data_IF_527423122064
#
_entry.id   IF_527423122064
#
_cell.length_a   1.000
_cell.length_b   1.000
_cell.length_c   1.000
_cell.angle_alpha   90.00
_cell.angle_beta   90.00
_cell.angle_gamma   90.00
#
_symmetry.space_group_name_H-M   'P 1'
#
loop_
_entity.id
_entity.type
_entity.pdbx_description
1 polymer ?
#
# COMPACT_ATOMS: atom_id res chain seq x y z
N UNK A 1 -18.33 -25.10 -9.86
CA UNK A 1 -18.18 -24.14 -8.43
C UNK A 1 -16.81 -25.00 -7.54
N UNK A 2 -16.91 -26.36 -7.38
CA UNK A 2 -15.66 -27.23 -7.03
C UNK A 2 -14.45 -26.99 -7.78
N UNK A 3 -14.47 -26.69 -9.24
CA UNK A 3 -13.29 -27.41 -9.88
C UNK A 3 -12.39 -25.69 -9.75
N UNK A 4 -13.68 -24.71 -9.76
CA UNK A 4 -13.01 -23.24 -10.05
C UNK A 4 -12.29 -22.69 -8.52
N UNK A 5 -12.81 -23.66 -7.50
CA UNK A 5 -12.42 -23.59 -6.07
C UNK A 5 -11.08 -24.17 -5.70
N UNK A 6 -10.96 -25.02 -6.53
CA UNK A 6 -9.91 -25.70 -6.68
C UNK A 6 -8.73 -25.01 -7.25
N UNK A 7 -9.28 -24.59 -8.80
CA UNK A 7 -8.11 -24.11 -9.08
C UNK A 7 -7.58 -22.44 -8.53
N UNK A 8 -8.23 -22.32 -7.85
CA UNK A 8 -7.35 -20.78 -6.73
C UNK A 8 -6.91 -20.85 -5.57
N UNK A 9 -6.99 -22.04 -5.23
CA UNK A 9 -6.80 -22.96 -3.79
C UNK A 9 -5.19 -23.29 -4.64
N UNK A 10 -4.84 -23.42 -5.46
CA UNK A 10 -4.11 -24.06 -6.32
C UNK A 10 -2.60 -23.15 -6.26
N UNK A 11 -3.48 -21.80 -7.45
CA UNK A 11 -2.91 -20.62 -7.24
C UNK A 11 -1.98 -19.65 -6.16
N UNK A 12 -2.77 -19.80 -5.20
CA UNK A 12 -2.52 -19.41 -3.84
C UNK A 12 -1.16 -20.08 -3.26
N UNK A 13 -1.67 -21.35 -3.06
CA UNK A 13 -0.69 -22.51 -2.64
C UNK A 13 1.00 -22.28 -3.31
N UNK A 14 0.70 -22.15 -4.63
CA UNK A 14 2.25 -21.75 -5.43
C UNK A 14 2.59 -20.65 -5.07
N UNK A 15 1.66 -19.62 -5.20
CA UNK A 15 2.32 -18.31 -4.77
C UNK A 15 3.17 -18.54 -3.27
N UNK A 16 2.39 -19.30 -2.55
CA UNK A 16 2.60 -18.98 -1.08
C UNK A 16 4.06 -19.79 -0.82
N UNK A 17 4.69 -21.05 -1.52
CA UNK A 17 5.50 -21.70 -1.56
C UNK A 17 6.97 -21.07 -2.28
N UNK A 18 6.60 -20.24 -3.87
CA UNK A 18 7.32 -19.62 -4.19
C UNK A 18 7.90 -18.16 -3.80
N UNK A 19 7.62 -17.83 -2.44
CA UNK A 19 7.71 -16.56 -2.01
C UNK A 19 8.88 -17.36 -1.04
N UNK A 20 9.91 -15.87 -1.07
CA UNK A 20 10.44 -15.46 -1.42
C UNK A 20 11.19 -15.13 -3.07
N UNK A 21 11.21 -16.25 -3.57
CA UNK A 21 12.01 -16.78 -4.26
C UNK A 21 11.69 -15.83 -6.08
N UNK A 22 12.97 -16.09 -7.16
CA UNK A 22 12.05 -15.30 -8.54
C UNK A 22 11.23 -16.21 -8.95
N UNK A 23 10.73 -17.33 -8.46
CA UNK A 23 9.90 -18.29 -9.35
C UNK A 23 8.43 -17.36 -9.09
N UNK A 24 8.35 -16.85 -7.58
CA UNK A 24 7.23 -15.70 -7.48
C UNK A 24 6.61 -15.13 -8.55
N UNK A 25 7.55 -14.21 -9.52
CA UNK A 25 7.65 -13.24 -10.20
C UNK A 25 6.88 -14.16 -11.49
N UNK A 26 7.42 -15.40 -11.46
CA UNK A 26 7.73 -15.76 -12.72
C UNK A 26 5.37 -16.64 -12.61
N UNK A 27 5.36 -16.68 -11.31
CA UNK A 27 3.93 -17.24 -11.45
C UNK A 27 3.10 -15.50 -11.20
N UNK A 28 3.46 -14.82 -10.64
CA UNK A 28 2.38 -13.61 -10.96
C UNK A 28 2.15 -13.02 -12.58
N UNK A 29 3.25 -13.40 -13.56
CA UNK A 29 3.43 -13.25 -15.05
C UNK A 29 3.18 -14.20 -15.93
N UNK A 30 2.19 -14.93 -15.47
CA UNK A 30 1.94 -16.09 -16.05
C UNK A 30 0.02 -16.23 -16.32
N UNK A 31 0.01 -17.07 -17.78
CA UNK A 31 -1.60 -16.99 -18.07
C UNK A 31 -2.87 -17.71 -17.17
N UNK A 32 -2.23 -18.39 -16.05
CA UNK A 32 -3.20 -18.70 -15.18
C UNK A 32 -3.14 -17.65 -13.95
N UNK A 33 -2.36 -16.79 -13.39
CA UNK A 33 -2.79 -15.82 -12.91
C UNK A 33 -3.41 -14.85 -13.06
N UNK A 34 -2.90 -14.49 -14.53
CA UNK A 34 -4.04 -13.28 -15.32
C UNK A 34 -5.39 -13.91 -15.10
N UNK A 35 -5.88 -15.35 -15.40
CA UNK A 35 -6.87 -16.33 -15.28
C UNK A 35 -7.59 -15.73 -14.29
N UNK A 36 -7.03 -16.21 -13.19
CA UNK A 36 -7.29 -15.74 -11.74
C UNK A 36 -7.72 -14.51 -11.44
N UNK A 37 -7.19 -13.20 -11.57
CA UNK A 37 -7.46 -12.05 -11.44
C UNK A 37 -8.62 -12.02 -12.79
N UNK A 38 -8.65 -12.36 -13.72
CA UNK A 38 -9.85 -11.87 -14.41
C UNK A 38 -11.29 -12.34 -13.40
N UNK A 39 -11.11 -14.11 -12.89
CA UNK A 39 -12.22 -14.67 -12.71
C UNK A 39 -12.47 -14.12 -11.27
N UNK A 40 -11.53 -13.42 -10.59
CA UNK A 40 -11.66 -12.55 -9.24
C UNK A 40 -12.51 -11.69 -9.39
N UNK A 41 -11.70 -10.37 -10.82
CA UNK A 41 -13.20 -9.04 -11.15
C UNK A 41 -14.50 -9.65 -11.35
N UNK A 42 -14.65 -11.04 -12.07
CA UNK A 42 -15.88 -11.37 -12.67
C UNK A 42 -16.52 -11.82 -10.82
N UNK A 43 -15.94 -12.30 -9.98
CA UNK A 43 -16.92 -12.39 -9.08
C UNK A 43 -17.57 -11.09 -8.09
N UNK A 44 -16.47 -10.04 -8.24
CA UNK A 44 -17.09 -8.60 -7.90
C UNK A 44 -17.72 -8.29 -8.53
N UNK A 45 -17.80 -8.46 -9.89
CA UNK A 45 -18.92 -7.51 -10.19
C UNK A 45 -20.45 -8.48 -10.24
N UNK A 46 -20.46 -9.56 -9.91
CA UNK A 46 -21.11 -10.56 -9.39
C UNK A 46 -21.73 -10.35 -8.38
N UNK A 47 -21.09 -9.84 -7.41
CA UNK A 47 -21.43 -9.73 -5.81
C UNK A 47 -22.01 -8.27 -6.02
N UNK A 48 -21.45 -7.53 -6.61
CA UNK A 48 -21.81 -5.38 -6.53
C UNK A 48 -23.36 -6.14 -6.33
N UNK A 49 -24.24 -6.87 -6.37
CA UNK A 49 -25.61 -6.54 -6.09
C UNK A 49 -26.29 -6.73 -4.80
N UNK A 50 -25.36 -7.19 -4.00
CA UNK A 50 -25.49 -7.36 -3.00
C UNK A 50 -24.87 -6.28 -1.79
N UNK A 51 -25.47 -5.79 -0.66
CA UNK A 51 -25.21 -4.81 -0.03
C UNK A 51 -23.67 -5.22 0.77
N UNK A 52 -23.76 -6.43 1.64
CA UNK A 52 -22.95 -6.85 2.55
C UNK A 52 -21.68 -7.53 1.78
N UNK A 53 -21.66 -7.28 0.49
CA UNK A 53 -20.39 -7.72 -0.37
C UNK A 53 -19.51 -6.46 -0.96
N UNK A 54 -20.92 -5.62 -1.06
CA UNK A 54 -20.34 -4.17 -1.51
C UNK A 54 -19.41 -3.64 -0.55
N UNK A 55 -20.10 -3.86 0.79
CA UNK A 55 -18.67 -3.36 2.02
C UNK A 55 -17.63 -3.92 2.13
N UNK A 56 -17.79 -5.06 2.31
CA UNK A 56 -16.87 -6.00 2.81
C UNK A 56 -16.00 -5.72 1.39
N UNK A 57 -15.99 -5.89 -0.11
CA UNK A 57 -15.41 -5.57 -1.08
C UNK A 57 -14.56 -4.11 -0.65
N UNK A 58 -15.74 -3.01 -0.39
CA UNK A 58 -14.74 -1.80 -0.02
C UNK A 58 -13.46 -1.71 0.75
N UNK A 59 -14.03 -2.51 1.93
CA UNK A 59 -13.22 -2.54 3.23
C UNK A 59 -11.87 -3.26 2.84
N UNK A 60 -11.72 -4.34 1.51
CA UNK A 60 -10.37 -5.23 0.98
C UNK A 60 -9.84 -3.89 0.31
N UNK A 61 -10.90 -2.89 -0.69
CA UNK A 61 -10.15 -2.04 -1.32
C UNK A 61 -9.31 -0.86 -0.28
N UNK A 62 -9.79 -0.45 0.76
CA UNK A 62 -8.89 0.25 1.94
C UNK A 62 -7.73 -0.19 2.05
N UNK A 63 -8.26 -1.66 2.51
CA UNK A 63 -7.02 -2.51 3.41
C UNK A 63 -5.35 -2.63 1.76
N UNK A 64 -6.12 -2.95 0.98
CA UNK A 64 -5.12 -2.87 -0.07
C UNK A 64 -4.13 -1.53 -0.59
N UNK A 65 -4.88 -0.39 -0.24
CA UNK A 65 -4.23 1.09 -0.15
C UNK A 65 -3.42 1.46 0.70
N UNK A 66 -3.94 0.83 1.75
CA UNK A 66 -2.92 0.87 3.35
C UNK A 66 -1.85 0.19 3.66
N UNK A 67 -1.65 -1.23 2.47
CA UNK A 67 -0.40 -2.09 2.48
C UNK A 67 0.53 -1.02 1.38
N UNK A 68 -0.45 -0.64 0.37
CA UNK A 68 0.34 0.21 -0.73
C UNK A 68 0.98 1.29 -0.11
N UNK A 69 0.32 1.61 0.81
CA UNK A 69 0.88 3.55 1.74
C UNK A 69 2.30 2.78 2.51
N UNK A 70 2.10 1.36 3.36
CA UNK A 70 3.25 0.65 4.50
C UNK A 70 4.54 0.73 3.48
N UNK A 71 4.05 -0.20 2.40
CA UNK A 71 4.82 -0.77 1.24
C UNK A 71 5.60 0.41 0.43
N UNK A 72 5.11 1.73 -0.03
CA UNK A 72 5.67 2.86 -0.14
C UNK A 72 6.67 3.46 1.23
N UNK A 73 6.10 3.61 2.14
CA UNK A 73 7.33 3.86 3.50
C UNK A 73 8.36 3.51 3.79
N UNK A 74 7.68 2.12 3.48
CA UNK A 74 8.92 1.18 4.14
C UNK A 74 10.03 0.80 3.28
N UNK A 75 9.59 0.61 1.90
CA UNK A 75 10.92 0.67 0.40
C UNK A 75 11.65 2.34 0.60
N UNK A 76 10.88 3.43 1.53
CA UNK A 76 11.50 4.53 0.66
C UNK A 76 10.67 4.71 -0.91
N UNK A 77 9.81 4.31 -1.13
CA UNK A 77 9.36 4.48 -2.45
C UNK A 77 8.73 5.98 -2.71
N UNK A 78 8.74 7.08 -3.03
CA UNK A 78 8.12 8.35 -2.53
C UNK A 78 6.50 7.66 -3.97
N UNK A 79 7.21 7.65 -5.04
CA UNK A 79 6.15 7.08 -6.19
C UNK A 79 4.70 6.50 -5.37
N UNK A 80 4.99 5.56 -4.89
CA UNK A 80 4.50 4.73 -4.13
C UNK A 80 3.29 5.70 -3.26
N UNK A 81 4.66 5.96 -2.54
CA UNK A 81 3.94 6.30 -1.56
C UNK A 81 2.53 7.41 -1.84
N UNK A 82 2.87 8.70 -2.53
CA UNK A 82 2.07 9.94 -3.40
C UNK A 82 0.74 8.90 -3.67
N UNK A 83 1.10 7.36 -4.81
CA UNK A 83 0.10 7.19 -5.10
C UNK A 83 -0.79 6.59 -4.20
N UNK A 84 -0.39 5.63 -2.76
CA UNK A 84 -1.29 5.08 -2.37
C UNK A 84 -2.22 6.43 -1.22
N UNK A 85 -1.26 7.99 -1.33
CA UNK A 85 -2.15 8.96 -0.58
C UNK A 85 -2.90 9.20 -1.15
N UNK A 86 -3.25 9.55 -2.40
CA UNK A 86 -3.37 9.82 -3.69
C UNK A 86 -5.09 8.85 -3.51
N UNK A 87 -4.93 7.49 -3.52
CA UNK A 87 -5.71 7.01 -3.50
C UNK A 87 -6.16 6.72 -2.13
N UNK A 88 -5.64 6.97 -0.81
CA UNK A 88 -6.95 7.24 0.44
C UNK A 88 -7.44 8.24 0.04
N UNK A 89 -7.67 9.31 -0.61
CA UNK A 89 -8.11 10.74 -0.38
C UNK A 89 -9.84 10.46 -0.18
N UNK A 90 -10.08 9.63 -1.15
CA UNK A 90 -12.03 9.17 -1.00
C UNK A 90 -12.18 8.58 0.40
N UNK A 91 -11.32 7.94 0.64
CA UNK A 91 -11.76 6.80 2.12
C UNK A 91 -11.88 7.64 3.30
N UNK A 92 -10.86 8.71 3.50
CA UNK A 92 -10.18 9.52 4.49
C UNK A 92 -12.05 10.59 4.26
N UNK A 93 -12.45 10.80 3.23
CA UNK A 93 -13.57 11.47 3.46
C UNK A 93 -14.70 10.46 3.84
N UNK A 94 -14.44 9.22 3.27
CA UNK A 94 -16.25 8.65 3.55
C UNK A 94 -15.95 8.00 4.47
N UNK A 95 -15.12 8.14 5.89
CA UNK A 95 -14.88 7.59 7.24
C UNK A 95 -14.71 8.57 8.04
N UNK A 96 -15.11 10.43 7.64
CA UNK A 96 -15.26 11.11 8.51
C UNK A 96 -13.75 11.21 9.38
N UNK A 97 -13.31 10.96 8.39
CA UNK A 97 -11.64 11.10 9.26
C UNK A 97 -11.10 12.95 9.02
N UNK A 98 -11.69 13.78 9.76
CA UNK A 98 -12.06 15.10 9.58
C UNK A 98 -10.73 15.79 9.47
N UNK A 99 -9.98 15.44 10.63
CA UNK A 99 -8.40 16.11 10.52
C UNK A 99 -7.54 15.73 9.23
N UNK A 100 -7.68 14.22 8.89
CA UNK A 100 -7.29 14.03 7.68
C UNK A 100 -7.63 14.45 6.78
N UNK A 101 -8.94 14.51 6.19
CA UNK A 101 -9.40 15.09 4.94
C UNK A 101 -9.29 16.65 4.82
N UNK A 102 -8.89 17.04 5.50
CA UNK A 102 -8.59 18.67 5.56
C UNK A 102 -7.25 18.58 4.84
N UNK A 103 -6.56 18.09 5.95
CA UNK A 103 -5.18 18.15 5.67
C UNK A 103 -4.42 16.99 4.41
N UNK A 104 -4.75 16.17 4.59
CA UNK A 104 -3.98 15.15 3.70
C UNK A 104 -4.14 15.71 2.29
N UNK A 105 -5.39 16.33 1.35
CA UNK A 105 -5.18 16.68 -0.06
C UNK A 105 -4.32 17.95 0.07
N UNK A 106 -4.05 18.91 0.82
CA UNK A 106 -3.07 19.50 0.98
C UNK A 106 -1.71 19.50 0.59
N UNK A 107 -1.29 18.50 1.80
CA UNK A 107 -0.37 17.72 1.34
C UNK A 107 -0.04 17.16 0.23
N UNK A 108 -0.63 16.07 0.09
CA UNK A 108 -0.58 15.81 -1.49
C UNK A 108 -0.64 16.52 -2.80
N UNK A 109 -1.40 17.81 -2.66
CA UNK A 109 -0.92 18.61 -3.98
C UNK A 109 0.70 19.38 -3.43
N UNK A 110 1.09 19.80 -2.41
CA UNK A 110 1.96 20.34 -2.20
C UNK A 110 3.62 19.40 -2.86
N UNK A 111 3.74 18.16 -2.01
CA UNK A 111 4.22 16.91 -2.30
C UNK A 111 4.33 17.06 -3.43
N UNK A 112 3.18 16.62 -4.62
CA UNK A 112 2.96 15.98 -5.72
C UNK A 112 3.80 17.81 -7.08
N UNK A 113 3.86 19.05 -6.22
CA UNK A 113 4.27 20.67 -6.87
C UNK A 113 5.52 20.30 -6.62
N UNK A 114 6.53 19.28 -5.59
CA UNK A 114 7.68 19.63 -5.46
C UNK A 114 8.98 19.29 -6.51
N UNK A 115 8.19 18.76 -7.24
CA UNK A 115 8.94 18.46 -8.90
C UNK A 115 9.14 19.59 -9.33
N UNK A 116 8.21 20.67 -9.35
CA UNK A 116 8.84 22.03 -9.77
C UNK A 116 8.82 23.66 -8.58
N UNK A 117 8.66 22.82 -7.82
CA UNK A 117 8.65 24.74 -6.65
C UNK A 117 10.26 24.04 -5.84
N UNK A 118 10.66 22.71 -5.76
CA UNK A 118 11.59 22.45 -4.98
C UNK A 118 12.60 20.81 -5.23
N UNK A 119 12.91 21.27 -6.54
CA UNK A 119 13.63 20.27 -7.20
C UNK A 119 14.74 19.54 -6.28
N UNK A 120 15.36 19.82 -5.71
CA UNK A 120 16.07 19.29 -4.45
C UNK A 120 15.69 18.25 -3.14
N UNK A 121 14.78 18.83 -2.99
CA UNK A 121 13.61 18.18 -2.06
C UNK A 121 13.41 17.59 -2.76
N UNK A 122 12.85 17.43 -3.73
CA UNK A 122 12.07 16.42 -4.64
C UNK A 122 13.39 14.95 -4.99
N UNK A 123 14.24 15.49 -5.44
CA UNK A 123 15.31 14.72 -5.88
C UNK A 123 15.62 14.07 -4.07
N UNK A 124 15.61 14.17 -2.92
CA UNK A 124 15.49 13.85 -2.05
C UNK A 124 14.70 12.73 -1.55
N UNK A 125 13.29 13.05 -1.78
CA UNK A 125 12.19 12.02 -1.78
C UNK A 125 12.40 10.81 -2.91
N UNK A 126 12.86 11.01 -4.12
CA UNK A 126 13.10 9.81 -4.90
C UNK A 126 13.91 8.71 -4.35
N UNK A 127 15.46 9.73 -3.93
CA UNK A 127 16.01 8.67 -3.59
C UNK A 127 15.79 8.04 -1.99
N UNK A 128 14.72 8.12 -1.39
CA UNK A 128 13.94 7.41 -0.19
C UNK A 128 14.19 8.72 1.05
N UNK A 129 14.95 9.52 0.80
CA UNK A 129 15.12 10.19 2.10
C UNK A 129 14.09 10.87 2.45
N UNK A 130 12.93 10.96 2.79
CA UNK A 130 11.77 11.17 3.26
C UNK A 130 11.73 10.35 4.63
N UNK A 131 11.98 9.13 4.81
CA UNK A 131 11.80 7.83 5.83
C UNK A 131 13.16 7.47 6.21
N UNK A 132 13.41 7.31 7.65
CA UNK A 132 14.42 6.92 7.93
C UNK A 132 14.78 5.20 7.94
N UNK A 133 15.94 4.50 7.28
CA UNK A 133 16.37 3.50 7.57
C UNK A 133 17.63 3.31 8.67
N UNK A 134 16.84 2.57 9.82
CA UNK A 134 17.84 2.12 10.95
C UNK A 134 18.66 0.48 10.95
N UNK A 135 18.34 -0.25 9.85
CA UNK A 135 18.56 -1.56 9.66
C UNK A 135 18.85 -2.09 8.22
N UNK A 136 19.81 -2.75 7.74
CA UNK A 136 20.11 -2.76 6.44
C UNK A 136 18.74 -3.49 5.35
N UNK A 137 18.03 -4.31 6.33
CA UNK A 137 16.85 -4.79 5.65
C UNK A 137 15.72 -3.35 4.96
N UNK A 138 16.00 -3.57 3.71
CA UNK A 138 15.31 -2.70 2.38
C UNK A 138 13.82 -2.47 3.07
N UNK A 139 13.31 -3.18 3.95
CA UNK A 139 12.03 -2.63 4.20
C UNK A 139 11.60 -2.42 5.74
N UNK A 140 12.50 -2.11 6.27
CA UNK A 140 12.50 -1.65 7.19
C UNK A 140 12.62 0.08 7.62
N UNK A 141 12.78 0.45 6.52
CA UNK A 141 12.46 2.24 6.72
C UNK A 141 10.87 2.70 7.46
N UNK A 142 11.27 3.75 8.37
CA UNK A 142 9.88 4.25 8.83
C UNK A 142 9.82 5.68 8.94
N UNK A 143 8.76 6.98 9.26
CA UNK A 143 8.31 7.99 8.96
C UNK A 143 9.02 8.37 9.81
N UNK A 144 10.07 9.62 9.52
CA UNK A 144 10.74 10.31 10.23
C UNK A 144 10.33 10.67 12.06
N UNK A 145 8.88 10.96 11.98
CA UNK A 145 8.69 11.04 13.76
C UNK A 145 8.30 10.60 14.34
N UNK A 146 7.62 9.07 13.93
CA UNK A 146 7.89 7.72 14.21
C UNK A 146 9.49 7.21 14.99
N UNK A 147 10.62 7.80 13.69
CA UNK A 147 11.85 7.59 14.80
C UNK A 147 12.04 8.37 15.64
N UNK A 148 12.23 9.59 15.94
CA UNK A 148 12.04 10.31 16.69
C UNK A 148 11.16 9.60 18.15
N UNK A 149 9.86 9.61 18.19
CA UNK A 149 9.82 8.48 18.81
C UNK A 149 9.98 7.46 19.70
N UNK A 150 11.37 6.95 18.69
CA UNK A 150 11.55 5.08 19.16
C UNK A 150 12.69 5.52 19.70
N UNK A 151 13.29 6.84 19.68
CA UNK A 151 15.09 7.14 19.91
C UNK A 151 15.05 8.69 21.09
N UNK A 152 15.10 9.68 19.90
CA UNK A 152 15.32 10.69 21.15
C UNK A 152 14.21 10.64 22.29
N UNK A 153 13.22 10.50 21.49
CA UNK A 153 12.18 10.64 22.43
C UNK A 153 11.58 9.65 23.08
N UNK A 154 12.63 7.98 23.56
CA UNK A 154 12.04 6.93 23.98
C UNK A 154 12.70 6.91 25.55
N UNK A 155 13.79 8.13 25.46
CA UNK A 155 14.63 7.75 27.16
C UNK A 155 13.91 8.65 27.96
N UNK A 156 13.52 9.96 27.92
CA UNK A 156 12.35 10.84 28.87
C UNK A 156 11.05 10.00 29.02
N UNK A 157 10.76 9.22 28.38
CA UNK A 157 9.31 8.65 28.64
C UNK A 157 9.65 7.42 28.93
N UNK A 158 10.26 6.67 28.97
CA UNK A 158 10.87 4.87 29.63
C UNK A 158 11.10 5.00 31.62
N UNK A 159 10.18 5.13 31.83
CA UNK A 159 10.40 5.02 33.62
C UNK A 159 10.76 3.58 33.83
#
# INVERSE_FOLDING_TARGET
MQEAANKVEQVMADLQQAFPSPQYFEILNNDRFEEFVASFDQSIQAGNSKQTFRFWNSYLDMVEVLLLFLRGTREGNWNLHLASVRRMLPWIFAYDHINYSRYLPVYWLEMRDLLTTHTAVHQQCIEGHFTVQRSENAFAQIACDQTIEQTANRDPKTK
#
